data_IF_403524108371
#
_entry.id   IF_403524108371
#
_cell.length_a   1.000
_cell.length_b   1.000
_cell.length_c   1.000
_cell.angle_alpha   90.00
_cell.angle_beta   90.00
_cell.angle_gamma   90.00
#
_symmetry.space_group_name_H-M   'P 1'
#
loop_
_entity.id
_entity.type
_entity.pdbx_description
1 polymer ?
#
# COMPACT_ATOMS: atom_id res chain seq x y z
N UNK A 1 11.42 27.81 6.32
CA UNK A 1 11.50 26.30 5.52
C UNK A 1 10.36 26.56 4.46
N UNK A 2 11.05 25.85 3.47
CA UNK A 2 10.08 25.50 2.63
C UNK A 2 8.42 24.83 2.50
N UNK A 3 7.99 25.91 2.19
CA UNK A 3 6.60 26.28 2.08
C UNK A 3 5.97 25.16 1.40
N UNK A 4 4.62 24.14 2.19
CA UNK A 4 3.55 23.21 1.31
C UNK A 4 2.51 23.76 1.14
N UNK A 5 2.41 23.40 -0.13
CA UNK A 5 0.80 23.71 -0.49
C UNK A 5 -0.08 23.14 -0.07
N UNK A 6 -1.33 23.09 1.13
CA UNK A 6 -2.40 22.60 0.97
C UNK A 6 -4.07 23.00 -0.05
N UNK A 7 -4.23 22.44 -0.75
CA UNK A 7 -5.63 22.65 -1.90
C UNK A 7 -6.64 21.81 -0.92
N UNK A 8 -7.60 22.16 -0.79
CA UNK A 8 -8.76 22.00 -0.54
C UNK A 8 -9.82 21.41 -1.37
N UNK A 9 -10.33 20.44 -1.46
CA UNK A 9 -11.21 20.28 -2.90
C UNK A 9 -12.26 20.11 -2.40
N UNK A 10 -13.18 20.95 -3.25
CA UNK A 10 -15.03 21.20 -3.16
C UNK A 10 -15.75 21.28 -4.69
N UNK A 11 -16.19 20.58 -4.48
CA UNK A 11 -17.01 20.49 -5.72
C UNK A 11 -18.79 20.49 -5.66
N UNK A 12 -19.30 21.45 -6.43
CA UNK A 12 -20.87 20.77 -6.54
C UNK A 12 -20.78 19.28 -7.55
N UNK A 13 -20.53 18.68 -8.42
CA UNK A 13 -20.56 17.66 -8.92
C UNK A 13 -20.64 16.67 -8.22
N UNK A 14 -20.01 16.43 -7.05
CA UNK A 14 -20.08 15.25 -6.64
C UNK A 14 -21.03 14.87 -5.16
N UNK A 15 -22.14 14.74 -4.57
CA UNK A 15 -22.76 14.63 -3.36
C UNK A 15 -21.78 14.83 -2.04
N UNK A 16 -21.91 15.76 -0.90
CA UNK A 16 -21.13 15.60 0.14
C UNK A 16 -22.11 15.49 0.93
N UNK A 17 -21.71 14.47 2.50
CA UNK A 17 -22.83 14.01 3.16
C UNK A 17 -22.62 15.08 4.22
N UNK A 18 -23.46 15.44 5.03
CA UNK A 18 -23.48 16.58 5.86
C UNK A 18 -22.58 16.30 6.81
N UNK A 19 -21.82 16.63 6.96
CA UNK A 19 -20.36 16.76 8.28
C UNK A 19 -19.06 17.34 7.64
N UNK A 20 -18.49 17.84 8.85
CA UNK A 20 -17.65 18.55 8.89
C UNK A 20 -16.23 18.17 8.57
N UNK A 21 -16.15 17.72 7.10
CA UNK A 21 -14.98 17.59 6.43
C UNK A 21 -14.39 18.04 4.93
N UNK A 22 -13.58 17.88 4.03
CA UNK A 22 -13.41 18.12 3.10
C UNK A 22 -13.49 16.74 2.31
N UNK A 23 -14.48 17.02 1.14
CA UNK A 23 -14.56 16.00 0.01
C UNK A 23 -12.71 15.06 -0.21
N UNK A 24 -12.14 16.50 -0.87
CA UNK A 24 -10.46 15.66 -0.84
C UNK A 24 -9.67 16.78 -0.51
N UNK A 25 -8.35 16.50 -0.19
CA UNK A 25 -7.75 17.67 0.41
C UNK A 25 -6.16 17.07 -0.45
N UNK A 26 -5.32 17.77 -1.20
CA UNK A 26 -4.45 17.86 -1.89
C UNK A 26 -3.05 18.24 -0.96
N UNK A 27 -2.02 17.57 -0.24
CA UNK A 27 -0.94 18.05 0.06
C UNK A 27 0.33 17.98 -0.33
N UNK A 28 0.77 18.74 -1.30
CA UNK A 28 1.81 18.47 -2.45
C UNK A 28 1.13 17.96 -3.31
N UNK A 29 1.86 16.54 -3.14
CA UNK A 29 1.64 15.70 -4.96
C UNK A 29 0.47 14.41 -4.54
N UNK A 30 -0.01 14.47 -3.19
CA UNK A 30 -0.95 13.96 -2.09
C UNK A 30 -2.68 14.01 -2.19
N UNK A 31 -3.10 13.32 -2.90
CA UNK A 31 -5.05 13.48 -2.70
C UNK A 31 -5.09 12.50 -1.73
N UNK A 32 -5.54 12.91 -0.80
CA UNK A 32 -6.53 12.73 0.41
C UNK A 32 -8.23 12.70 -0.31
N UNK A 33 -8.90 11.29 -0.24
CA UNK A 33 -9.92 11.90 -0.79
C UNK A 33 -11.00 11.10 0.57
N UNK A 34 -11.65 11.66 0.90
CA UNK A 34 -12.58 11.30 2.14
C UNK A 34 -13.60 10.13 1.19
N UNK A 35 -14.05 9.39 2.70
CA UNK A 35 -15.08 7.93 2.11
C UNK A 35 -16.17 8.73 1.37
N UNK A 36 -16.39 8.10 0.27
CA UNK A 36 -17.26 8.53 -0.93
C UNK A 36 -18.35 7.29 -1.05
N UNK A 37 -19.33 7.96 -0.74
CA UNK A 37 -20.90 6.89 -0.86
C UNK A 37 -21.42 7.28 -2.22
N UNK A 38 -22.36 5.78 -2.53
CA UNK A 38 -23.15 5.89 -3.34
C UNK A 38 -24.50 6.27 -3.65
N UNK A 39 -24.00 7.85 -3.58
CA UNK A 39 -25.22 8.92 -3.60
C UNK A 39 -25.39 9.52 -4.78
N UNK A 40 -27.06 10.34 -5.15
CA UNK A 40 -27.04 10.87 -6.38
C UNK A 40 -26.86 12.19 -5.89
N UNK A 41 -26.69 12.70 -6.69
CA UNK A 41 -26.35 14.27 -6.79
C UNK A 41 -27.38 15.19 -6.57
N UNK A 42 -28.33 14.58 -6.91
CA UNK A 42 -29.92 15.57 -7.13
C UNK A 42 -30.46 15.73 -5.92
N UNK A 43 -30.87 14.57 -5.64
CA UNK A 43 -31.40 13.95 -4.88
C UNK A 43 -30.62 13.76 -2.67
N UNK A 44 -29.36 13.53 -3.51
CA UNK A 44 -28.55 13.49 -2.25
C UNK A 44 -28.84 12.40 -1.16
N UNK A 45 -29.29 11.62 -1.72
CA UNK A 45 -29.62 10.18 -1.52
C UNK A 45 -29.15 9.27 -1.63
N UNK A 46 -29.01 7.99 -1.12
CA UNK A 46 -28.52 6.70 -1.49
C UNK A 46 -28.72 6.01 -3.53
N UNK A 47 -28.34 5.84 -3.73
CA UNK A 47 -29.38 4.60 -5.05
C UNK A 47 -29.61 3.68 -4.62
N UNK A 48 -30.43 3.04 -5.13
CA UNK A 48 -31.55 2.01 -4.85
C UNK A 48 -30.41 0.62 -5.67
N UNK A 49 -30.65 -0.31 -5.12
CA UNK A 49 -30.27 -1.48 -5.55
C UNK A 49 -29.07 -1.98 -4.55
N UNK A 50 -29.02 -1.53 -3.67
CA UNK A 50 -28.03 -2.17 -2.85
C UNK A 50 -26.66 -1.99 -3.38
N UNK A 51 -26.09 -2.98 -2.54
CA UNK A 51 -24.20 -2.78 -2.49
C UNK A 51 -23.36 -2.73 -4.18
N UNK A 52 -24.36 -3.65 -5.01
CA UNK A 52 -23.73 -3.20 -6.48
C UNK A 52 -24.01 -1.75 -6.61
N UNK A 53 -25.26 -1.29 -6.83
CA UNK A 53 -25.33 0.18 -7.56
C UNK A 53 -24.72 0.65 -6.51
N UNK A 54 -24.72 0.84 -5.31
CA UNK A 54 -23.92 2.42 -4.45
C UNK A 54 -22.41 2.00 -4.93
N UNK A 55 -21.76 0.74 -4.83
CA UNK A 55 -20.35 0.74 -5.69
C UNK A 55 -20.48 1.58 -6.86
N UNK A 56 -20.98 1.17 -7.81
CA UNK A 56 -21.19 1.61 -9.32
C UNK A 56 -21.07 3.16 -8.94
N UNK A 57 -22.15 4.23 -8.24
CA UNK A 57 -22.01 5.07 -8.01
C UNK A 57 -21.14 5.79 -7.21
N UNK A 58 -21.07 5.29 -6.07
CA UNK A 58 -19.22 5.65 -5.24
C UNK A 58 -18.14 5.65 -6.12
N UNK A 59 -17.96 5.08 -7.15
CA UNK A 59 -16.72 5.08 -7.57
C UNK A 59 -16.83 5.95 -8.53
N UNK A 60 -18.07 6.04 -9.63
CA UNK A 60 -18.71 7.22 -10.52
C UNK A 60 -18.19 9.00 -9.44
N UNK A 61 -18.68 8.65 -8.57
CA UNK A 61 -18.69 9.86 -7.57
C UNK A 61 -17.23 10.01 -7.27
N UNK A 62 -16.22 8.87 -6.72
CA UNK A 62 -14.69 9.24 -6.62
C UNK A 62 -14.06 9.13 -8.00
N UNK A 63 -14.19 9.15 -9.53
CA UNK A 63 -13.34 9.60 -10.66
C UNK A 63 -13.64 10.89 -11.04
N UNK A 64 -15.17 11.63 -10.65
CA UNK A 64 -15.50 12.99 -10.68
C UNK A 64 -14.66 13.54 -9.80
N UNK A 65 -13.90 13.08 -8.28
CA UNK A 65 -13.46 13.98 -7.62
C UNK A 65 -12.23 13.51 -8.10
N UNK A 66 -11.16 12.68 -8.58
CA UNK A 66 -10.25 12.57 -8.57
C UNK A 66 -10.26 13.94 -9.79
N UNK A 67 -10.56 13.87 -10.24
CA UNK A 67 -10.03 14.35 -11.78
C UNK A 67 -10.45 16.16 -11.37
N UNK A 68 -11.72 16.83 -10.31
CA UNK A 68 -11.57 17.40 -9.22
C UNK A 68 -10.35 17.86 -8.79
N UNK A 69 -9.62 17.15 -8.28
CA UNK A 69 -8.81 17.15 -7.61
C UNK A 69 -7.14 17.34 -8.56
N UNK A 70 -7.22 17.05 -10.06
CA UNK A 70 -5.88 17.12 -11.26
C UNK A 70 -5.27 15.52 -10.54
N UNK A 71 -5.65 14.65 -10.46
CA UNK A 71 -5.55 13.61 -10.23
C UNK A 71 -6.65 12.56 -11.58
N UNK A 72 -6.70 11.34 -11.68
CA UNK A 72 -6.83 10.26 -12.58
C UNK A 72 -6.98 9.17 -11.33
N UNK A 73 -7.94 8.06 -12.02
CA UNK A 73 -8.25 6.46 -12.08
C UNK A 73 -6.59 5.86 -11.59
N UNK A 74 -5.98 6.05 -12.86
CA UNK A 74 -4.60 5.70 -13.07
C UNK A 74 -3.76 6.22 -11.78
N UNK A 75 -4.07 7.09 -11.39
CA UNK A 75 -3.13 7.61 -10.46
C UNK A 75 -3.31 7.17 -8.81
N UNK A 76 -4.72 6.52 -8.36
CA UNK A 76 -5.23 6.14 -7.29
C UNK A 76 -3.93 4.98 -6.95
N UNK A 77 -3.12 5.30 -5.37
CA UNK A 77 -2.20 4.41 -5.14
C UNK A 77 -2.64 3.07 -4.04
N UNK A 78 -3.77 3.58 -3.37
CA UNK A 78 -4.72 3.24 -2.40
C UNK A 78 -5.85 2.78 -2.47
N UNK A 79 -6.71 2.04 -2.12
CA UNK A 79 -8.23 2.48 -1.48
C UNK A 79 -9.08 1.25 -0.76
N UNK A 80 -9.48 1.78 0.56
CA UNK A 80 -9.93 1.54 1.47
C UNK A 80 -11.80 0.97 0.90
N UNK A 81 -12.05 0.06 1.75
CA UNK A 81 -13.32 -0.72 0.65
C UNK A 81 -13.89 -1.17 2.35
N UNK A 82 -15.13 -0.29 2.69
CA UNK A 82 -15.43 -0.43 3.58
C UNK A 82 -17.39 -0.72 3.46
N UNK A 83 -17.42 -2.23 3.73
CA UNK A 83 -18.79 -3.25 3.68
C UNK A 83 -20.10 -3.08 4.98
N UNK A 84 -20.97 -2.85 4.62
CA UNK A 84 -22.14 -3.12 5.13
C UNK A 84 -22.36 -4.60 5.94
N UNK A 85 -22.18 -5.32 4.81
CA UNK A 85 -22.56 -6.84 4.31
C UNK A 85 -21.13 -7.51 4.01
N UNK A 86 -20.52 -8.63 5.02
CA UNK A 86 -19.60 -9.12 3.54
C UNK A 86 -19.98 -9.89 2.39
N UNK A 87 -21.15 -10.51 2.82
CA UNK A 87 -21.44 -11.11 1.34
C UNK A 87 -21.77 -10.69 0.35
N UNK A 88 -22.00 -9.24 0.26
CA UNK A 88 -21.82 -8.09 -0.58
C UNK A 88 -20.20 -8.03 -1.62
N UNK A 89 -19.25 -9.09 -0.93
CA UNK A 89 -18.02 -8.69 -1.64
C UNK A 89 -17.53 -8.69 -2.98
N UNK A 90 -18.16 -10.42 -3.58
CA UNK A 90 -18.35 -10.48 -4.91
C UNK A 90 -19.08 -9.23 -5.88
N UNK A 91 -20.07 -8.86 -5.33
CA UNK A 91 -20.87 -8.03 -6.56
C UNK A 91 -20.00 -6.88 -6.63
N UNK A 92 -19.45 -6.42 -5.06
CA UNK A 92 -18.78 -5.32 -4.76
C UNK A 92 -17.26 -5.09 -5.97
N UNK A 93 -16.93 -6.28 -5.54
CA UNK A 93 -15.18 -6.31 -6.65
C UNK A 93 -15.35 -5.99 -8.05
N UNK A 94 -16.74 -6.66 -8.87
CA UNK A 94 -17.01 -6.47 -9.87
C UNK A 94 -17.82 -5.18 -10.84
N UNK A 95 -18.13 -4.57 -9.41
CA UNK A 95 -18.34 -2.94 -10.01
C UNK A 95 -17.33 -2.46 -9.86
N UNK A 96 -15.92 -2.62 -8.94
CA UNK A 96 -14.80 -2.05 -8.89
C UNK A 96 -13.51 -2.48 -9.91
N UNK A 97 -13.79 -3.43 -10.73
CA UNK A 97 -12.67 -4.18 -11.74
C UNK A 97 -13.23 -3.06 -13.11
N UNK A 98 -14.53 -2.53 -13.12
CA UNK A 98 -15.27 -1.79 -14.40
C UNK A 98 -14.29 -0.24 -14.27
N UNK A 99 -13.37 0.27 -12.75
CA UNK A 99 -13.50 1.59 -13.12
C UNK A 99 -11.67 0.83 -13.29
N UNK A 100 -10.82 -0.05 -12.06
CA UNK A 100 -9.95 -0.21 -12.09
C UNK A 100 -9.40 -1.59 -13.00
N UNK A 101 -9.48 -1.17 -13.94
CA UNK A 101 -8.79 -2.31 -15.04
C UNK A 101 -7.35 -2.90 -15.20
N UNK A 102 -6.56 -2.43 -14.84
CA UNK A 102 -5.10 -2.41 -14.66
C UNK A 102 -4.24 -1.73 -13.67
N UNK A 103 -2.99 -1.90 -13.26
CA UNK A 103 -2.08 -1.78 -12.03
C UNK A 103 -2.90 -1.04 -11.37
N UNK A 104 -3.56 -2.44 -10.63
CA UNK A 104 -4.55 -2.05 -9.25
C UNK A 104 -3.95 -1.67 -8.15
N UNK A 105 -4.44 -0.10 -7.62
CA UNK A 105 -4.29 0.01 -6.07
C UNK A 105 -3.91 -0.51 -5.06
N UNK A 106 -2.90 -0.90 -4.78
CA UNK A 106 -3.51 -1.28 -3.25
C UNK A 106 -4.25 -1.59 -2.08
N UNK A 107 -5.04 -2.15 -1.87
CA UNK A 107 -6.61 -2.31 -1.49
C UNK A 107 -6.33 -2.86 0.04
N UNK A 108 -7.49 -2.64 1.09
CA UNK A 108 -7.91 -3.39 1.95
C UNK A 108 -9.84 -3.04 2.02
N UNK A 109 -10.23 -4.40 2.17
CA UNK A 109 -11.86 -4.49 2.25
C UNK A 109 -12.01 -5.42 3.67
N UNK A 110 -13.06 -4.65 3.97
CA UNK A 110 -14.15 -5.45 5.21
C UNK A 110 -15.09 -4.82 5.82
N UNK A 111 -15.89 -5.56 6.16
CA UNK A 111 -17.19 -5.26 6.84
C UNK A 111 -17.09 -4.69 8.21
N UNK A 112 -17.84 -3.36 8.47
CA UNK A 112 -17.86 -2.71 9.26
C UNK A 112 -19.47 -3.40 10.37
N UNK A 113 -19.83 -2.39 11.05
CA UNK A 113 -21.09 -2.39 11.97
C UNK A 113 -22.26 -1.68 11.35
N UNK A 114 -21.81 -0.17 11.01
CA UNK A 114 -22.65 0.83 10.29
C UNK A 114 -21.75 1.90 9.31
N UNK A 115 -22.61 2.24 8.09
CA UNK A 115 -22.03 3.38 7.65
C UNK A 115 -23.07 4.53 7.58
N UNK A 116 -22.74 5.97 7.40
CA UNK A 116 -23.05 6.78 7.29
C UNK A 116 -24.50 6.62 6.27
N UNK A 117 -25.65 6.97 6.59
CA UNK A 117 -27.07 6.74 5.98
C UNK A 117 -27.71 5.54 5.70
N UNK A 118 -26.71 4.87 6.47
CA UNK A 118 -27.37 3.47 6.10
C UNK A 118 -26.70 2.35 4.77
N UNK A 119 -25.63 3.44 4.12
CA UNK A 119 -25.50 2.81 3.42
C UNK A 119 -24.29 1.35 3.18
N UNK A 120 -24.38 0.46 2.21
CA UNK A 120 -24.28 -0.69 1.71
C UNK A 120 -22.58 -0.76 1.43
N UNK A 121 -22.17 0.18 0.90
CA UNK A 121 -20.58 0.58 0.78
C UNK A 121 -20.31 1.83 0.83
N UNK A 122 -19.19 1.84 1.02
CA UNK A 122 -18.00 3.63 1.10
C UNK A 122 -16.50 3.08 1.23
N UNK A 123 -16.50 4.26 0.21
CA UNK A 123 -14.68 3.90 -0.71
C UNK A 123 -14.12 5.15 -0.55
N UNK A 124 -12.90 5.20 0.23
CA UNK A 124 -11.84 5.99 0.24
C UNK A 124 -10.44 5.95 -0.73
N UNK A 125 -9.94 6.91 -0.75
CA UNK A 125 -8.76 6.80 -1.99
C UNK A 125 -7.63 7.84 -1.60
N UNK A 126 -6.09 7.18 -1.50
CA UNK A 126 -5.41 7.80 -1.72
C UNK A 126 -4.51 8.03 -2.76
N UNK A 127 -4.24 9.20 -4.06
CA UNK A 127 -4.07 9.12 -5.14
C UNK A 127 -2.94 10.54 -5.38
N UNK A 128 -2.44 10.41 -6.66
CA UNK A 128 -1.37 11.30 -7.13
C UNK A 128 -1.35 12.24 -7.64
N UNK A 129 -0.99 13.56 -7.94
CA UNK A 129 -1.29 14.13 -8.70
C UNK A 129 0.08 14.62 -9.29
N UNK A 130 0.00 15.12 -10.90
CA UNK A 130 1.46 15.81 -11.43
C UNK A 130 1.27 14.47 -12.35
N UNK A 131 2.74 14.38 -13.08
CA UNK A 131 3.01 13.37 -14.05
C UNK A 131 3.95 11.80 -12.96
N UNK A 132 3.06 11.01 -13.29
CA UNK A 132 3.63 9.96 -12.25
C UNK A 132 3.88 8.52 -13.61
N UNK A 133 5.55 8.37 -13.16
CA UNK A 133 5.97 7.28 -14.32
C UNK A 133 5.49 5.77 -13.55
N UNK A 134 5.20 5.16 -14.34
CA UNK A 134 4.56 3.85 -13.95
C UNK A 134 6.06 2.44 -14.39
N UNK A 135 7.19 2.16 -13.69
CA UNK A 135 8.75 1.37 -13.66
C UNK A 135 8.05 0.37 -14.46
N UNK A 136 7.04 -0.28 -14.58
CA UNK A 136 6.78 -1.54 -15.89
C UNK A 136 6.76 -1.05 -16.92
N UNK A 137 6.53 0.43 -17.01
CA UNK A 137 6.39 1.01 -18.67
C UNK A 137 7.67 1.12 -18.97
N UNK A 138 8.79 1.16 -18.06
CA UNK A 138 10.13 1.82 -18.33
C UNK A 138 10.53 0.25 -19.04
N UNK A 139 10.21 -0.95 -18.68
CA UNK A 139 10.89 -2.29 -19.46
C UNK A 139 10.66 -2.53 -20.95
N UNK A 140 9.59 -1.85 -21.75
CA UNK A 140 9.39 -1.67 -23.19
C UNK A 140 10.12 -0.42 -23.69
N UNK A 141 11.08 0.41 -22.48
CA UNK A 141 11.94 1.46 -22.74
C UNK A 141 13.38 0.48 -23.10
N UNK A 142 14.02 0.30 -23.75
CA UNK A 142 15.32 -0.55 -24.13
C UNK A 142 16.19 -0.23 -23.33
N UNK A 143 16.84 -1.01 -22.51
CA UNK A 143 17.15 -0.77 -21.07
C UNK A 143 18.61 0.05 -21.08
N UNK A 144 18.99 0.23 -22.46
CA UNK A 144 20.26 0.42 -22.70
C UNK A 144 19.90 2.31 -22.90
N UNK A 145 18.71 2.78 -23.67
CA UNK A 145 18.25 3.91 -23.37
C UNK A 145 18.18 4.24 -22.25
N UNK A 146 17.45 3.80 -21.51
CA UNK A 146 17.35 4.32 -19.87
C UNK A 146 18.49 4.60 -19.18
N UNK A 147 19.06 3.61 -19.14
CA UNK A 147 20.84 3.78 -18.88
C UNK A 147 21.86 4.57 -18.90
N UNK A 148 21.54 4.89 -20.15
CA UNK A 148 22.46 5.84 -21.28
C UNK A 148 21.59 8.16 -20.80
N UNK A 149 20.52 7.57 -20.27
CA UNK A 149 19.41 8.54 -20.13
C UNK A 149 19.61 9.42 -18.47
N UNK A 150 19.78 8.19 -17.74
CA UNK A 150 19.84 8.44 -16.62
C UNK A 150 21.57 8.59 -16.09
N UNK A 151 22.20 7.86 -16.59
CA UNK A 151 23.66 8.81 -16.84
C UNK A 151 23.91 9.93 -17.13
N UNK A 152 23.23 10.35 -18.61
CA UNK A 152 23.22 11.94 -18.70
C UNK A 152 22.83 12.37 -18.16
N UNK A 153 21.50 12.00 -16.96
CA UNK A 153 21.30 12.87 -16.15
C UNK A 153 21.98 13.17 -14.98
N UNK A 154 22.73 12.02 -14.53
CA UNK A 154 23.42 12.47 -13.41
C UNK A 154 24.89 13.22 -13.56
N UNK A 155 24.87 12.87 -14.89
CA UNK A 155 26.54 13.87 -15.67
C UNK A 155 25.79 15.42 -15.84
N UNK A 156 25.31 15.82 -15.78
CA UNK A 156 24.38 16.67 -15.59
C UNK A 156 24.11 17.39 -14.52
N UNK A 157 23.63 16.66 -13.63
CA UNK A 157 23.60 17.55 -11.91
C UNK A 157 24.79 17.55 -11.99
N UNK A 158 26.27 16.17 -11.96
CA UNK A 158 27.38 16.30 -11.69
C UNK A 158 28.16 17.81 -12.13
N UNK A 159 27.71 18.12 -13.53
CA UNK A 159 28.09 19.08 -14.05
C UNK A 159 27.78 20.60 -13.51
N UNK A 160 26.32 20.76 -13.06
CA UNK A 160 25.88 21.56 -12.64
C UNK A 160 26.67 21.98 -11.53
N UNK A 161 27.09 20.79 -10.39
CA UNK A 161 26.77 21.10 -9.05
C UNK A 161 28.61 21.76 -9.24
N UNK A 162 29.22 21.35 -9.99
CA UNK A 162 30.72 21.65 -10.95
C UNK A 162 30.73 23.08 -10.61
N UNK A 163 29.83 23.37 -11.98
CA UNK A 163 29.89 24.72 -12.47
C UNK A 163 29.39 25.74 -11.50
N UNK A 164 28.50 25.61 -10.72
CA UNK A 164 27.92 26.36 -9.23
C UNK A 164 29.26 26.13 -8.30
N UNK A 165 29.71 25.29 -7.63
CA UNK A 165 30.66 25.64 -7.25
C UNK A 165 32.25 26.17 -7.76
N UNK A 166 32.30 26.55 -8.69
CA UNK A 166 33.29 26.72 -9.31
C UNK A 166 33.22 28.53 -9.53
N UNK A 167 31.92 28.70 -10.13
CA UNK A 167 31.39 30.06 -10.00
C UNK A 167 31.55 30.61 -8.54
N UNK A 168 30.76 29.69 -7.86
CA UNK A 168 31.12 30.20 -6.10
C UNK A 168 32.21 30.61 -5.85
N UNK A 169 33.39 29.73 -6.01
CA UNK A 169 34.73 29.85 -6.01
C UNK A 169 35.21 30.81 -6.80
N UNK A 170 35.17 31.32 -7.67
CA UNK A 170 35.40 32.65 -8.65
C UNK A 170 34.82 33.78 -7.82
N UNK A 171 33.94 33.59 -7.81
CA UNK A 171 32.85 35.26 -6.77
C UNK A 171 33.38 34.70 -5.33
N UNK A 172 34.37 34.55 -4.98
CA UNK A 172 35.24 34.61 -3.64
C UNK A 172 34.15 33.78 -2.55
N UNK A 173 33.31 33.25 -2.90
CA UNK A 173 32.07 32.77 -1.72
C UNK A 173 32.52 31.65 -1.24
N UNK A 174 33.71 30.65 -1.74
CA UNK A 174 33.99 29.60 -1.17
C UNK A 174 35.79 29.76 -1.05
N UNK A 175 36.76 29.49 -0.62
CA UNK A 175 37.87 29.71 -0.62
C UNK A 175 38.81 28.51 -1.35
N UNK A 176 38.07 27.26 -1.66
CA UNK A 176 38.85 26.05 -2.62
C UNK A 176 37.55 25.55 -3.59
N UNK A 177 38.29 25.28 -4.42
CA UNK A 177 36.94 24.72 -5.43
C UNK A 177 38.11 23.02 -5.38
N UNK A 178 37.09 21.68 -5.24
CA UNK A 178 37.14 21.23 -4.39
C UNK A 178 37.57 20.34 -6.20
N UNK A 179 37.26 20.73 -7.47
CA UNK A 179 36.94 20.64 -8.77
C UNK A 179 38.20 20.50 -9.51
N UNK A 180 39.20 21.60 -8.92
CA UNK A 180 40.17 21.87 -9.68
C UNK A 180 41.60 21.39 -9.70
N UNK A 181 41.47 19.74 -9.14
CA UNK A 181 42.28 18.48 -8.68
C UNK A 181 42.45 18.00 -10.34
N UNK A 182 43.13 17.81 -11.26
CA UNK A 182 43.08 17.08 -12.38
C UNK A 182 42.49 15.57 -12.40
N UNK A 183 41.99 15.45 -13.02
CA UNK A 183 41.92 13.84 -12.82
C UNK A 183 42.85 12.87 -12.19
N UNK A 184 42.46 12.27 -10.76
CA UNK A 184 43.10 11.25 -9.98
C UNK A 184 43.82 10.44 -11.01
N UNK A 185 45.32 10.03 -10.60
CA UNK A 185 46.05 10.02 -11.73
C UNK A 185 46.35 8.11 -11.42
N UNK A 186 46.05 7.52 -12.29
CA UNK A 186 45.12 6.47 -12.88
C UNK A 186 45.53 5.29 -12.05
N UNK A 187 46.11 5.10 -11.13
CA UNK A 187 46.59 3.59 -10.13
C UNK A 187 46.80 4.09 -8.35
N UNK A 188 45.61 4.48 -8.20
CA UNK A 188 45.16 4.26 -6.54
C UNK A 188 44.33 2.77 -6.83
N UNK A 189 45.00 1.57 -6.30
CA UNK A 189 44.77 0.58 -6.35
C UNK A 189 43.83 0.71 -4.87
N UNK A 190 42.60 0.38 -4.88
CA UNK A 190 41.86 0.30 -4.28
C UNK A 190 41.93 -1.10 -3.40
N UNK A 191 42.43 -1.43 -1.95
CA UNK A 191 42.52 -2.54 -1.65
C UNK A 191 41.36 -3.08 -1.28
N UNK A 192 40.93 -4.85 -1.71
CA UNK A 192 39.54 -4.75 -1.49
C UNK A 192 39.48 -4.52 0.21
N UNK A 193 37.91 -4.64 0.41
CA UNK A 193 37.50 -4.41 1.68
C UNK A 193 37.97 -5.34 2.65
N UNK A 194 38.81 -5.33 3.37
CA UNK A 194 39.57 -5.67 4.79
C UNK A 194 38.77 -6.25 5.88
N UNK A 195 37.54 -7.09 5.78
CA UNK A 195 36.89 -7.25 7.20
C UNK A 195 38.83 -7.00 8.04
N UNK A 196 38.74 -6.01 8.71
CA UNK A 196 39.14 -5.66 9.80
C UNK A 196 38.25 -5.35 10.87
N UNK A 197 37.62 -6.71 11.94
CA UNK A 197 36.62 -6.50 12.98
C UNK A 197 37.74 -5.69 13.90
N UNK A 198 37.58 -4.49 14.27
CA UNK A 198 38.09 -3.75 15.45
C UNK A 198 38.24 -4.36 16.99
N UNK A 199 39.11 -4.77 17.37
CA UNK A 199 39.54 -5.39 18.26
C UNK A 199 38.32 -4.66 19.81
N UNK A 200 37.19 -5.50 20.49
CA UNK A 200 36.93 -4.91 21.59
C UNK A 200 38.31 -4.79 22.45
N UNK A 201 38.17 -3.33 23.63
CA UNK A 201 39.67 -3.33 24.28
C UNK A 201 39.06 -4.38 25.32
N UNK A 202 40.41 -5.29 25.93
CA UNK A 202 40.22 -6.20 27.11
C UNK A 202 40.41 -7.54 26.40
N UNK A 203 40.84 -8.50 25.70
CA UNK A 203 41.15 -9.39 25.18
C UNK A 203 42.77 -9.72 25.51
N UNK A 204 43.44 -10.74 25.81
CA UNK A 204 45.05 -10.88 26.01
C UNK A 204 45.16 -11.26 24.57
N UNK A 205 46.40 -11.30 23.67
CA UNK A 205 46.36 -11.58 22.70
C UNK A 205 47.08 -13.41 22.70
N UNK A 206 46.54 -14.34 22.15
CA UNK A 206 47.34 -15.58 22.12
C UNK A 206 45.86 -16.52 21.82
N UNK A 207 44.91 -16.46 21.69
CA UNK A 207 43.96 -17.27 21.73
C UNK A 207 43.05 -17.55 19.84
N UNK A 208 43.59 -18.51 19.32
CA UNK A 208 43.44 -18.65 17.98
C UNK A 208 42.13 -19.39 17.97
N UNK A 209 40.53 -18.92 17.03
CA UNK A 209 39.71 -19.23 16.97
C UNK A 209 39.39 -20.75 15.88
N UNK A 210 38.51 -21.71 16.42
CA UNK A 210 39.04 -23.25 15.66
C UNK A 210 38.25 -22.62 14.58
N UNK A 211 38.78 -23.50 12.99
CA UNK A 211 38.03 -23.20 11.61
C UNK A 211 36.73 -23.57 11.51
N UNK A 212 36.35 -22.33 10.70
CA UNK A 212 34.71 -22.76 10.10
C UNK A 212 35.25 -23.87 8.75
N UNK A 213 34.77 -25.33 9.73
CA UNK A 213 33.91 -26.28 8.64
C UNK A 213 33.54 -25.48 7.36
N UNK A 214 33.71 -25.78 6.27
CA UNK A 214 32.63 -25.53 5.15
C UNK A 214 32.68 -26.63 4.34
N UNK A 215 31.25 -26.91 4.31
CA UNK A 215 30.77 -27.93 3.78
C UNK A 215 29.60 -28.98 3.73
N UNK A 216 28.11 -28.77 3.45
CA UNK A 216 27.54 -29.71 3.09
C UNK A 216 25.82 -29.06 2.98
N UNK A 217 25.41 -29.33 1.47
CA UNK A 217 24.16 -29.01 1.68
C UNK A 217 23.03 -30.37 1.91
N UNK A 218 21.71 -29.96 2.52
CA UNK A 218 20.63 -30.37 2.87
C UNK A 218 19.58 -30.46 2.28
N UNK A 219 19.04 -31.30 0.98
CA UNK A 219 17.97 -30.86 0.31
C UNK A 219 16.65 -30.85 1.75
N UNK A 220 15.32 -30.58 1.10
CA UNK A 220 14.41 -30.54 1.82
C UNK A 220 13.75 -31.36 2.90
N UNK A 221 13.32 -31.16 4.27
CA UNK A 221 12.61 -32.11 4.81
C UNK A 221 11.10 -32.43 4.84
N UNK A 222 10.74 -33.89 4.93
CA UNK A 222 9.76 -34.13 4.55
C UNK A 222 8.31 -33.66 5.75
N UNK A 223 6.86 -33.81 4.90
CA UNK A 223 5.80 -33.22 5.50
C UNK A 223 5.30 -34.03 6.63
N UNK A 224 4.86 -33.46 7.43
CA UNK A 224 4.04 -34.29 8.63
C UNK A 224 4.57 -33.99 9.70
N UNK A 225 4.15 -33.28 11.25
CA UNK A 225 3.67 -33.51 12.58
C UNK A 225 3.92 -32.38 12.81
N UNK A 226 1.72 -32.57 13.08
CA UNK A 226 1.42 -31.15 13.79
C UNK A 226 1.81 -31.22 15.70
N UNK A 227 1.82 -30.33 16.24
CA UNK A 227 2.37 -30.41 17.56
C UNK A 227 1.22 -31.05 18.17
N UNK A 228 0.91 -31.55 19.53
CA UNK A 228 0.14 -31.76 20.07
C UNK A 228 -0.57 -30.61 20.95
N UNK A 229 -2.31 -30.83 20.99
CA UNK A 229 -2.60 -29.82 22.01
C UNK A 229 -2.47 -30.29 23.27
N UNK A 230 -2.92 -29.42 24.20
CA UNK A 230 -2.80 -29.52 25.87
C UNK A 230 -4.00 -29.47 26.08
N UNK A 231 -4.50 -30.22 27.14
CA UNK A 231 -5.32 -29.90 28.07
C UNK A 231 -6.87 -30.93 28.05
N UNK A 232 -7.25 -31.65 28.96
CA UNK A 232 -6.98 -31.41 31.09
C UNK A 232 -7.29 -33.04 31.31
N UNK A 233 -5.68 -32.99 32.32
CA UNK A 233 -6.16 -33.82 33.28
C UNK A 233 -7.33 -34.04 34.58
N UNK A 234 -8.27 -34.88 34.73
CA UNK A 234 -9.16 -34.79 35.86
C UNK A 234 -10.47 -35.71 35.69
N UNK A 235 -10.22 -36.72 36.34
CA UNK A 235 -11.51 -37.65 37.02
C UNK A 235 -11.85 -38.90 36.11
N UNK A 236 -12.05 -40.13 37.24
CA UNK A 236 -12.20 -41.44 36.87
C UNK A 236 -13.70 -42.50 36.60
N UNK A 237 -13.24 -43.27 35.97
CA UNK A 237 -14.18 -44.05 35.25
C UNK A 237 -15.02 -45.01 36.78
N UNK A 238 -16.50 -44.69 35.52
CA UNK A 238 -16.95 -46.22 36.91
C UNK A 238 -18.33 -45.80 36.69
N UNK A 239 -20.10 -45.40 36.02
CA UNK A 239 -21.41 -46.39 36.00
C UNK A 239 -21.58 -46.12 34.56
N UNK A 240 -22.26 -47.58 34.24
CA UNK A 240 -22.94 -47.87 33.09
C UNK A 240 -23.97 -47.34 32.83
N UNK A 241 -24.42 -46.90 31.26
CA UNK A 241 -25.83 -47.59 31.10
C UNK A 241 -26.63 -46.74 31.49
N UNK A 242 -27.66 -46.30 31.08
CA UNK A 242 -28.97 -46.09 30.99
C UNK A 242 -29.71 -45.10 29.30
N UNK A 243 -30.15 -46.04 28.57
CA UNK A 243 -30.95 -45.73 27.30
C UNK A 243 -32.22 -44.59 27.61
N UNK A 244 -32.73 -43.78 27.18
CA UNK A 244 -33.70 -43.44 26.86
C UNK A 244 -34.13 -42.24 26.10
N UNK A 245 -33.99 -41.90 24.66
CA UNK A 245 -35.38 -41.06 24.21
C UNK A 245 -36.29 -41.99 23.19
N UNK A 246 -37.01 -41.12 22.89
CA UNK A 246 -38.59 -40.52 23.71
C UNK A 246 -39.67 -40.83 23.41
N UNK A 247 -41.36 -40.20 23.50
CA UNK A 247 -41.82 -40.10 22.83
C UNK A 247 -42.79 -38.68 22.24
N UNK A 248 -43.07 -39.99 20.96
CA UNK A 248 -43.55 -38.77 19.98
C UNK A 248 -44.75 -37.90 20.10
N UNK A 249 -45.07 -36.61 20.26
CA UNK A 249 -46.36 -36.16 19.90
C UNK A 249 -46.48 -35.53 18.73
N UNK A 250 -47.45 -36.04 17.50
CA UNK A 250 -47.40 -35.58 16.23
C UNK A 250 -48.77 -34.35 16.71
N UNK A 251 -48.56 -33.13 15.79
CA UNK A 251 -49.77 -32.31 15.48
C UNK A 251 -49.81 -31.84 14.26
N UNK A 252 -51.12 -31.55 13.78
CA UNK A 252 -51.39 -31.78 12.26
C UNK A 252 -51.15 -30.55 11.61
N UNK A 253 -50.73 -30.32 10.25
CA UNK A 253 -50.46 -28.54 9.61
C UNK A 253 -51.91 -28.16 9.88
N UNK A 254 -51.96 -26.99 9.45
CA UNK A 254 -52.83 -25.70 8.99
C UNK A 254 -53.43 -26.21 7.75
N UNK A 255 -54.51 -25.92 7.56
CA UNK A 255 -55.58 -25.75 5.94
C UNK A 255 -55.81 -24.20 6.12
N UNK A 256 -55.44 -24.16 4.43
CA UNK A 256 -55.58 -22.73 3.85
C UNK A 256 -57.16 -22.99 3.75
N UNK A 257 -57.55 -21.72 4.01
CA UNK A 257 -58.83 -21.11 3.00
C UNK A 257 -58.61 -19.49 2.80
#
# INVERSE_FOLDING_TARGET
>A
MASIVRKIISTKKVPKAPAPYNQAVVADRTVYLSGVLGMELESLKLVDGGAPAQTAKALENLTLLLKESGSGVEKVVKTTILLANMDDYAAVNDEYKRVFSSNFPARTCFAVNKLPLGAAVEIEAIALTGEVIQVSTLKSINKTKLNHDAEKWMEQQAQHLIDATTAAFKAGKIQQNPFTAGPPKPNVTIPPPGMGMAARPGMMPGMQQPPLMMGANPGPPIMGMRPPMMMPLGMPPGLQMHAMRPPMMNGPPPQMK
#
